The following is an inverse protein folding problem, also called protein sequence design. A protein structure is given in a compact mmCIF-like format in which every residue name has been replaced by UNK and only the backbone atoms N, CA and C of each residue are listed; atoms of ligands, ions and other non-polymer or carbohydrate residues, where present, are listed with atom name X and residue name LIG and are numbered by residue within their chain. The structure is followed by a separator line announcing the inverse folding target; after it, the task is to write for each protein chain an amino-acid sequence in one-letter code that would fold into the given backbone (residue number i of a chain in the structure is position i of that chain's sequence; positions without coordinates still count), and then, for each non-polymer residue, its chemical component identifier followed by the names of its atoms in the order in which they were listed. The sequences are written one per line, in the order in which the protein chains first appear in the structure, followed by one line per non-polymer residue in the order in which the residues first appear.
data_IF_524129986824
#
_entry.id   IF_524129986824
#
_cell.length_a   1.000
_cell.length_b   1.000
_cell.length_c   1.000
_cell.angle_alpha   90.00
_cell.angle_beta   90.00
_cell.angle_gamma   90.00
#
_symmetry.space_group_name_H-M   'P 1'
#
loop_
_entity.id
_entity.type
_entity.pdbx_description
1 polymer ?
#
# COMPACT_ATOMS: atom_id res chain seq x y z
N UNK A 1 49.55 -16.69 82.07
CA UNK A 1 48.70 -16.03 80.90
C UNK A 1 49.26 -16.15 79.57
N UNK A 2 49.20 -17.05 78.62
CA UNK A 2 50.48 -16.81 77.70
C UNK A 2 49.33 -16.34 76.65
N UNK A 3 50.25 -15.49 75.47
CA UNK A 3 49.36 -14.76 74.84
C UNK A 3 49.87 -15.64 73.60
N UNK A 4 48.97 -16.57 72.74
CA UNK A 4 49.06 -17.13 71.36
C UNK A 4 47.78 -16.23 70.62
N UNK A 5 48.76 -15.83 70.22
CA UNK A 5 48.60 -14.54 69.12
C UNK A 5 48.58 -15.81 67.78
N UNK A 6 47.11 -15.81 67.22
CA UNK A 6 46.82 -17.00 66.28
C UNK A 6 47.52 -16.29 64.38
N UNK A 7 48.93 -17.01 64.31
CA UNK A 7 49.60 -16.55 63.05
C UNK A 7 48.70 -16.51 61.88
N UNK A 8 48.37 -15.37 60.95
CA UNK A 8 48.06 -15.18 59.46
C UNK A 8 48.79 -15.65 58.68
N UNK A 9 49.01 -17.37 58.33
CA UNK A 9 50.01 -18.14 57.84
C UNK A 9 50.03 -17.53 56.43
N UNK A 10 51.48 -17.90 55.36
CA UNK A 10 52.10 -17.47 54.40
C UNK A 10 51.22 -17.37 53.64
N UNK A 11 50.49 -18.51 53.28
CA UNK A 11 49.70 -19.53 52.38
C UNK A 11 48.55 -17.82 51.94
N UNK A 12 47.85 -17.15 52.61
CA UNK A 12 46.89 -16.37 52.17
C UNK A 12 47.52 -15.42 51.23
N UNK A 13 49.06 -15.08 51.97
CA UNK A 13 49.44 -13.76 50.70
C UNK A 13 50.48 -14.57 49.65
N UNK A 14 50.68 -15.68 49.61
CA UNK A 14 51.33 -16.19 48.51
C UNK A 14 49.98 -16.50 47.77
N UNK A 15 48.37 -16.94 47.91
CA UNK A 15 47.60 -16.91 47.14
C UNK A 15 47.26 -15.64 45.94
N UNK A 16 47.62 -14.38 46.77
CA UNK A 16 47.89 -12.84 45.93
C UNK A 16 49.24 -12.57 45.41
N UNK A 17 50.40 -13.39 45.47
CA UNK A 17 51.02 -13.30 44.80
C UNK A 17 51.60 -14.55 42.88
N UNK A 18 50.92 -15.54 43.32
CA UNK A 18 50.95 -16.29 41.95
C UNK A 18 49.91 -15.74 40.94
N UNK A 19 49.22 -15.34 40.97
CA UNK A 19 48.91 -14.47 39.91
C UNK A 19 49.47 -13.10 39.67
N UNK A 20 50.38 -13.69 38.67
CA UNK A 20 50.71 -11.86 38.14
C UNK A 20 49.88 -11.28 37.24
N UNK A 21 49.78 -9.96 37.96
CA UNK A 21 48.49 -9.38 37.42
C UNK A 21 48.59 -9.03 36.13
N UNK A 22 50.00 -8.86 35.44
CA UNK A 22 50.64 -8.65 33.95
C UNK A 22 50.12 -9.64 33.21
N UNK A 23 50.32 -11.17 33.25
CA UNK A 23 49.80 -12.15 32.17
C UNK A 23 47.80 -12.22 32.24
N UNK A 24 47.72 -11.87 33.20
CA UNK A 24 45.72 -11.61 33.15
C UNK A 24 46.02 -10.25 31.84
N UNK A 25 46.41 -9.93 31.42
CA UNK A 25 46.19 -8.36 30.21
C UNK A 25 46.62 -8.63 29.59
N UNK A 26 46.98 -10.06 28.95
CA UNK A 26 46.79 -10.53 27.71
C UNK A 26 45.83 -11.77 27.20
N UNK A 27 44.68 -11.95 28.39
CA UNK A 27 43.95 -13.06 28.46
C UNK A 27 41.68 -11.95 27.55
N UNK A 28 41.27 -11.97 27.08
CA UNK A 28 40.06 -11.76 26.64
C UNK A 28 39.08 -12.10 28.12
N UNK A 29 38.22 -11.20 28.33
CA UNK A 29 37.07 -11.74 29.26
C UNK A 29 36.03 -11.50 28.13
N UNK A 30 34.60 -11.58 28.51
CA UNK A 30 33.50 -11.67 28.73
C UNK A 30 32.60 -10.31 28.64
N UNK A 31 33.22 -9.16 28.99
CA UNK A 31 32.64 -7.62 29.14
C UNK A 31 33.31 -6.51 29.01
N UNK A 32 33.90 -6.73 28.73
CA UNK A 32 35.38 -5.21 28.45
C UNK A 32 35.64 -5.39 27.22
N UNK A 33 35.97 -4.07 26.61
CA UNK A 33 36.19 -4.00 25.31
C UNK A 33 37.77 -3.48 25.22
N UNK A 34 38.12 -5.15 24.26
CA UNK A 34 39.44 -4.75 23.86
C UNK A 34 40.06 -5.15 22.52
N UNK A 35 41.40 -4.86 22.70
CA UNK A 35 41.81 -4.90 21.14
C UNK A 35 42.43 -6.13 20.59
N UNK A 36 42.21 -7.11 19.76
CA UNK A 36 42.63 -8.22 19.51
C UNK A 36 43.68 -7.57 18.36
N UNK A 37 45.26 -8.03 18.20
CA UNK A 37 45.61 -7.90 17.17
C UNK A 37 46.31 -9.23 16.66
N UNK A 38 46.81 -9.01 15.05
CA UNK A 38 46.57 -10.45 14.38
C UNK A 38 45.61 -11.23 13.98
N UNK A 39 45.75 -12.22 13.07
CA UNK A 39 44.64 -13.17 12.35
C UNK A 39 44.08 -13.69 13.50
N UNK A 40 43.12 -13.85 13.51
CA UNK A 40 42.59 -14.85 14.66
C UNK A 40 41.51 -15.98 13.87
N UNK A 41 41.67 -16.88 14.07
CA UNK A 41 40.70 -18.38 13.28
C UNK A 41 39.62 -18.73 14.13
N UNK A 42 38.60 -19.16 14.10
CA UNK A 42 37.09 -19.83 14.67
C UNK A 42 36.90 -20.67 13.87
N UNK A 43 37.16 -21.71 14.64
CA UNK A 43 37.08 -23.02 14.04
C UNK A 43 35.30 -23.66 13.79
N UNK A 44 34.40 -22.67 15.04
CA UNK A 44 33.29 -23.21 14.54
C UNK A 44 32.34 -21.71 14.61
N UNK A 45 30.94 -21.76 14.22
CA UNK A 45 30.20 -20.49 14.39
C UNK A 45 29.99 -19.33 15.40
N UNK A 46 30.75 -17.93 14.73
CA UNK A 46 30.60 -17.27 15.94
C UNK A 46 29.49 -16.29 15.75
N UNK A 47 28.64 -15.79 16.75
CA UNK A 47 27.35 -15.67 17.01
C UNK A 47 27.73 -13.77 17.28
N UNK A 48 27.69 -12.68 16.52
CA UNK A 48 27.66 -11.24 17.26
C UNK A 48 26.37 -11.03 17.14
N UNK A 49 26.32 -9.40 18.20
CA UNK A 49 25.20 -8.85 17.78
C UNK A 49 25.03 -7.73 16.62
N UNK A 50 26.49 -7.40 16.62
CA UNK A 50 26.97 -6.73 15.20
C UNK A 50 28.30 -7.16 14.75
N UNK A 51 28.75 -6.32 13.53
CA UNK A 51 29.96 -6.58 13.12
C UNK A 51 29.96 -5.07 12.01
N UNK A 52 31.51 -4.14 12.73
CA UNK A 52 31.80 -3.64 12.18
C UNK A 52 32.52 -3.09 11.49
N UNK A 53 32.99 -2.43 10.06
CA UNK A 53 34.22 -2.33 9.34
C UNK A 53 34.84 -1.04 9.33
N UNK A 54 36.13 -1.22 10.49
CA UNK A 54 36.90 0.16 10.32
C UNK A 54 37.44 0.96 8.81
N UNK A 55 37.07 2.32 8.76
CA UNK A 55 37.86 2.60 7.74
C UNK A 55 37.39 2.18 5.98
N UNK A 56 36.24 1.67 6.07
CA UNK A 56 35.85 1.87 4.90
C UNK A 56 34.43 2.40 4.93
N UNK A 57 33.88 3.15 3.52
CA UNK A 57 32.45 3.49 3.32
C UNK A 57 31.59 2.35 3.60
N UNK A 58 30.23 2.88 3.48
CA UNK A 58 28.78 1.77 3.43
C UNK A 58 28.73 1.20 2.15
N UNK A 59 29.42 1.41 1.02
CA UNK A 59 29.52 0.79 -0.51
C UNK A 59 30.25 -0.84 -0.34
N UNK A 60 30.25 -1.47 0.83
CA UNK A 60 30.58 -3.21 1.02
C UNK A 60 29.80 -3.71 1.70
N UNK A 61 29.66 -4.67 1.25
CA UNK A 61 29.09 -6.44 2.12
C UNK A 61 30.42 -6.82 2.64
N UNK A 62 30.22 -7.18 3.59
CA UNK A 62 31.61 -8.35 4.36
C UNK A 62 31.25 -9.66 3.78
N UNK A 63 31.87 -10.46 3.06
CA UNK A 63 32.00 -12.19 2.51
C UNK A 63 32.36 -13.01 3.42
N UNK A 64 31.77 -14.04 3.01
CA UNK A 64 32.34 -15.02 4.21
C UNK A 64 33.46 -15.80 3.85
N UNK A 65 34.62 -15.45 4.35
CA UNK A 65 35.94 -15.65 4.36
C UNK A 65 36.84 -14.31 3.88
N UNK A 66 35.99 -13.27 4.70
CA UNK A 66 36.80 -11.65 4.83
C UNK A 66 37.27 -11.07 4.03
N UNK A 67 37.39 -11.71 2.62
CA UNK A 67 36.85 -10.46 1.50
C UNK A 67 35.71 -9.56 1.62
N UNK A 68 35.43 -8.12 0.78
CA UNK A 68 34.93 -7.70 0.73
C UNK A 68 34.18 -7.54 -0.90
N UNK A 69 32.82 -7.54 -0.80
CA UNK A 69 32.08 -6.84 -2.24
C UNK A 69 31.57 -5.82 -1.97
N UNK A 70 31.99 -5.04 -2.97
CA UNK A 70 31.32 -3.97 -3.13
C UNK A 70 29.65 -3.51 -4.01
N UNK A 71 28.68 -3.00 -3.34
CA UNK A 71 27.40 -2.75 -3.34
C UNK A 71 27.08 -2.66 -4.77
N UNK A 72 27.76 -1.77 -5.41
CA UNK A 72 28.22 -1.42 -6.97
C UNK A 72 28.07 -2.46 -7.61
N UNK A 73 28.90 -3.79 -7.54
CA UNK A 73 28.66 -4.96 -8.13
C UNK A 73 27.15 -5.93 -7.85
N UNK A 74 26.69 -5.58 -6.88
CA UNK A 74 25.72 -5.92 -6.48
C UNK A 74 24.55 -5.87 -7.23
N UNK A 75 24.25 -4.24 -7.23
CA UNK A 75 23.43 -3.69 -8.18
C UNK A 75 24.08 -3.24 -9.97
N UNK A 76 24.83 -4.23 -10.33
CA UNK A 76 25.59 -4.65 -11.33
C UNK A 76 25.48 -5.98 -11.70
N UNK A 77 24.46 -6.63 -11.40
CA UNK A 77 24.03 -8.14 -11.37
C UNK A 77 23.24 -7.95 -12.38
N UNK A 78 23.10 -8.45 -13.60
CA UNK A 78 22.34 -8.74 -14.95
C UNK A 78 20.82 -8.76 -14.64
N UNK A 79 20.61 -9.78 -13.66
CA UNK A 79 19.37 -9.37 -13.52
C UNK A 79 18.83 -7.96 -13.48
N UNK A 80 19.03 -6.78 -13.20
CA UNK A 80 18.55 -5.14 -13.33
C UNK A 80 18.80 -4.91 -14.19
N UNK A 81 20.23 -5.19 -15.21
CA UNK A 81 19.89 -4.64 -16.43
C UNK A 81 19.00 -3.90 -17.37
N UNK A 82 18.23 -5.13 -17.72
CA UNK A 82 17.44 -4.27 -18.26
C UNK A 82 16.27 -3.58 -17.40
N UNK A 83 15.26 -3.79 -16.35
CA UNK A 83 15.04 -2.30 -15.74
C UNK A 83 16.12 -1.41 -15.63
N UNK A 84 16.86 -1.38 -15.29
CA UNK A 84 18.02 -0.05 -15.59
C UNK A 84 18.30 0.28 -17.34
N UNK A 85 18.10 -0.28 -18.20
CA UNK A 85 18.23 0.32 -19.46
C UNK A 85 16.89 0.66 -19.65
N UNK A 86 15.47 0.37 -19.09
CA UNK A 86 14.54 0.63 -19.56
C UNK A 86 14.29 2.26 -17.93
N UNK A 87 14.00 1.87 -17.31
CA UNK A 87 13.78 3.01 -16.39
C UNK A 87 14.96 4.49 -16.71
N UNK A 88 16.52 4.05 -17.29
CA UNK A 88 17.06 5.27 -17.61
C UNK A 88 16.28 5.83 -18.89
N UNK A 89 15.40 5.28 -19.67
CA UNK A 89 14.57 5.53 -21.03
C UNK A 89 15.66 5.75 -22.15
N UNK A 90 16.42 4.72 -22.14
CA UNK A 90 17.55 4.64 -23.00
C UNK A 90 17.01 3.98 -24.75
N UNK A 91 15.92 3.38 -24.24
CA UNK A 91 14.96 2.74 -24.76
C UNK A 91 14.50 3.43 -26.41
N UNK A 92 14.66 3.36 -27.67
CA UNK A 92 14.37 3.97 -28.76
C UNK A 92 13.27 3.34 -29.09
N UNK A 93 12.95 3.92 -29.70
CA UNK A 93 11.45 3.46 -31.13
C UNK A 93 11.77 3.62 -32.54
N UNK A 94 11.50 2.36 -32.75
CA UNK A 94 11.70 2.17 -34.75
C UNK A 94 10.79 1.75 -35.14
N UNK A 95 10.50 2.54 -36.13
CA UNK A 95 8.91 2.81 -37.10
C UNK A 95 9.42 1.99 -38.70
N UNK A 96 8.07 1.21 -38.75
CA UNK A 96 8.15 0.61 -39.79
C UNK A 96 6.99 0.66 -40.67
N UNK A 97 6.95 0.56 -42.00
CA UNK A 97 5.63 0.71 -43.00
C UNK A 97 4.70 -0.92 -42.83
N UNK A 98 5.45 -1.90 -42.94
CA UNK A 98 5.22 -3.29 -42.72
C UNK A 98 5.77 -4.14 -42.09
N UNK A 99 4.92 -5.22 -41.29
CA UNK A 99 6.24 -6.20 -41.24
C UNK A 99 7.32 -6.74 -41.77
N UNK A 100 6.80 -6.83 -43.18
CA UNK A 100 8.02 -7.54 -43.99
C UNK A 100 9.17 -6.26 -43.92
N UNK A 101 9.01 -5.23 -44.12
CA UNK A 101 10.21 -4.13 -43.86
C UNK A 101 10.87 -4.28 -42.50
N UNK A 102 10.41 -4.73 -41.32
CA UNK A 102 10.47 -4.90 -40.35
C UNK A 102 11.36 -6.22 -40.29
N UNK A 103 10.79 -7.27 -40.44
CA UNK A 103 11.55 -8.54 -41.06
C UNK A 103 13.01 -8.08 -41.50
N UNK A 104 12.52 -7.78 -43.02
CA UNK A 104 13.88 -7.75 -43.91
C UNK A 104 14.89 -6.62 -43.01
N UNK A 105 14.71 -5.95 -42.50
CA UNK A 105 15.42 -5.44 -41.32
C UNK A 105 16.14 -5.81 -40.27
N UNK A 106 15.50 -6.56 -39.86
CA UNK A 106 16.00 -7.54 -38.59
C UNK A 106 16.93 -9.15 -39.04
N UNK A 107 16.65 -8.97 -40.53
CA UNK A 107 17.94 -10.10 -40.68
C UNK A 107 19.46 -9.73 -41.46
N UNK A 108 19.45 -8.28 -41.20
CA UNK A 108 20.77 -7.88 -41.27
C UNK A 108 20.71 -7.57 -39.43
N UNK A 109 22.62 -8.07 -39.51
CA UNK A 109 23.09 -8.56 -38.36
C UNK A 109 23.50 -7.21 -37.88
N UNK A 110 23.67 -6.11 -38.55
CA UNK A 110 23.79 -5.01 -37.87
C UNK A 110 22.90 -4.01 -37.30
N UNK A 111 21.73 -4.46 -37.53
CA UNK A 111 20.71 -3.74 -37.31
C UNK A 111 19.99 -3.96 -35.90
N UNK A 112 20.32 -5.44 -35.78
CA UNK A 112 19.89 -6.15 -34.90
C UNK A 112 20.93 -6.13 -33.46
N UNK A 113 22.36 -5.87 -33.94
CA UNK A 113 23.09 -5.19 -32.78
C UNK A 113 23.20 -3.98 -32.17
N UNK A 114 22.29 -3.29 -32.85
CA UNK A 114 22.00 -1.34 -32.21
C UNK A 114 21.01 -1.59 -31.12
N UNK A 115 20.34 -3.17 -31.64
CA UNK A 115 19.38 -2.83 -30.57
C UNK A 115 19.91 -2.68 -29.11
N UNK A 116 18.60 -2.47 -28.45
CA UNK A 116 18.99 -2.46 -26.79
C UNK A 116 17.43 -3.14 -25.88
N UNK A 117 17.53 -3.87 -25.03
CA UNK A 117 16.60 -4.14 -24.73
C UNK A 117 15.56 -3.02 -23.80
N UNK A 118 14.33 -3.30 -24.55
CA UNK A 118 13.12 -2.39 -24.21
C UNK A 118 12.51 -1.06 -25.52
N UNK A 119 14.27 -1.61 -26.72
CA UNK A 119 13.27 -1.17 -27.55
C UNK A 119 12.15 -0.94 -28.44
N UNK A 120 11.29 -0.42 -28.71
CA UNK A 120 10.18 -0.67 -29.23
C UNK A 120 10.23 -0.42 -31.24
N UNK A 121 9.60 -1.71 -31.39
CA UNK A 121 9.28 -1.31 -32.57
C UNK A 121 7.69 -1.28 -33.12
N UNK A 122 7.48 -0.17 -33.85
CA UNK A 122 6.27 0.39 -34.52
C UNK A 122 5.83 0.07 -35.98
N UNK A 123 5.29 -0.53 -36.09
CA UNK A 123 4.07 -0.76 -37.66
C UNK A 123 3.01 0.29 -37.92
N UNK A 124 3.27 0.91 -38.77
CA UNK A 124 2.08 2.20 -38.91
C UNK A 124 0.83 1.68 -39.62
N UNK A 125 0.84 -0.44 -40.14
CA UNK A 125 -0.21 -0.64 -40.22
C UNK A 125 -0.99 -0.72 -39.20
N UNK A 126 -2.21 0.07 -38.63
CA UNK A 126 -3.18 -0.71 -37.22
C UNK A 126 -3.41 -2.01 -37.01
N UNK A 127 -3.33 -2.58 -37.73
CA UNK A 127 -3.91 -4.33 -37.77
C UNK A 127 -3.08 -5.05 -37.55
N UNK A 128 -1.64 -4.54 -37.14
CA UNK A 128 -0.39 -5.02 -36.89
C UNK A 128 0.04 -5.13 -35.61
N UNK A 129 0.14 -5.60 -34.76
CA UNK A 129 0.92 -5.90 -33.51
C UNK A 129 2.35 -5.22 -33.13
N UNK A 130 2.47 -4.37 -32.57
CA UNK A 130 3.86 -3.16 -32.08
C UNK A 130 4.65 -4.52 -31.57
N UNK A 131 6.22 -4.60 -31.23
CA UNK A 131 7.32 -5.16 -31.11
C UNK A 131 8.12 -4.43 -29.94
N UNK A 132 8.23 -5.09 -29.03
CA UNK A 132 9.63 -4.40 -28.47
C UNK A 132 10.60 -5.42 -28.17
N UNK A 133 12.14 -5.15 -27.89
CA UNK A 133 13.20 -6.10 -28.13
C UNK A 133 13.32 -6.90 -26.72
N UNK A 134 13.62 -7.92 -26.50
CA UNK A 134 13.84 -8.36 -24.83
C UNK A 134 15.39 -8.55 -24.94
N UNK A 135 16.18 -8.35 -25.65
CA UNK A 135 17.54 -8.63 -26.20
C UNK A 135 17.93 -10.04 -26.99
N UNK A 136 16.98 -10.84 -26.90
CA UNK A 136 17.31 -12.08 -27.69
C UNK A 136 16.07 -12.14 -28.96
N UNK A 137 15.11 -11.98 -28.48
CA UNK A 137 13.63 -11.54 -29.60
C UNK A 137 12.87 -10.78 -29.24
N UNK A 138 11.68 -11.14 -30.50
CA UNK A 138 11.30 -9.66 -30.48
C UNK A 138 9.64 -10.16 -29.48
N UNK A 139 9.49 -9.71 -28.64
CA UNK A 139 8.32 -9.70 -27.70
C UNK A 139 6.79 -8.80 -28.40
N UNK A 140 5.74 -9.34 -28.68
CA UNK A 140 4.86 -8.75 -28.65
C UNK A 140 4.87 -6.99 -27.37
N UNK A 141 4.25 -5.90 -28.09
CA UNK A 141 3.71 -5.06 -27.19
C UNK A 141 2.52 -4.66 -26.54
N UNK A 142 2.29 -5.60 -25.68
CA UNK A 142 0.67 -5.62 -24.98
C UNK A 142 0.03 -4.44 -25.06
N UNK A 143 -1.11 -4.23 -26.22
CA UNK A 143 -1.67 -2.95 -25.93
C UNK A 143 -2.80 -3.82 -25.23
N UNK A 144 -2.71 -4.80 -24.71
CA UNK A 144 -4.26 -5.25 -24.30
C UNK A 144 -4.53 -4.37 -22.81
N UNK A 145 -5.78 -3.60 -23.15
CA UNK A 145 -5.90 -2.39 -21.60
C UNK A 145 -6.10 -3.66 -20.87
N UNK A 146 -5.95 -3.40 -19.36
CA UNK A 146 -6.15 -4.10 -18.20
C UNK A 146 -7.71 -4.77 -18.08
N UNK A 147 -8.05 -5.84 -17.85
CA UNK A 147 -9.49 -5.81 -18.22
C UNK A 147 -9.66 -5.31 -16.91
N UNK A 148 -10.85 -4.29 -17.05
CA UNK A 148 -11.57 -3.48 -16.02
C UNK A 148 -12.94 -4.16 -15.92
N UNK A 149 -13.21 -5.20 -16.30
CA UNK A 149 -14.18 -5.67 -15.25
C UNK A 149 -14.16 -6.85 -14.19
N UNK A 150 -12.47 -6.93 -14.00
CA UNK A 150 -12.23 -7.72 -12.35
C UNK A 150 -12.69 -6.47 -11.62
N UNK A 151 -12.60 -4.96 -11.75
CA UNK A 151 -12.95 -4.13 -10.38
C UNK A 151 -13.89 -4.36 -10.22
N UNK A 152 -14.57 -5.22 -9.18
CA UNK A 152 -15.55 -5.54 -8.33
C UNK A 152 -16.30 -4.47 -8.17
N UNK A 153 -17.37 -4.32 -8.75
CA UNK A 153 -18.03 -3.11 -8.24
C UNK A 153 -19.54 -3.72 -7.61
N UNK A 154 -19.65 -4.94 -7.49
CA UNK A 154 -20.78 -5.10 -6.11
C UNK A 154 -21.23 -4.31 -5.14
N UNK A 155 -22.22 -3.53 -5.28
CA UNK A 155 -22.97 -2.93 -3.96
C UNK A 155 -23.88 -4.16 -4.03
N UNK A 156 -23.23 -4.59 -2.13
CA UNK A 156 -24.80 -5.57 -1.36
C UNK A 156 -25.71 -4.46 -1.16
N UNK A 157 -26.88 -5.39 -1.47
CA UNK A 157 -28.29 -4.81 -1.09
C UNK A 157 -28.34 -4.20 0.39
N UNK A 158 -28.90 -2.92 0.37
CA UNK A 158 -29.04 -1.93 1.73
C UNK A 158 -30.17 -2.32 2.73
N UNK A 159 -30.55 -3.75 3.08
CA UNK A 159 -31.06 -3.51 4.09
C UNK A 159 -31.48 -3.03 5.37
N UNK A 160 -32.09 -1.95 5.20
CA UNK A 160 -32.91 -1.06 6.50
C UNK A 160 -33.88 -0.48 6.16
N UNK A 161 -34.93 -0.85 7.27
CA UNK A 161 -36.16 -1.05 7.16
C UNK A 161 -35.99 0.68 7.64
N UNK A 162 -36.00 1.63 6.78
CA UNK A 162 -35.92 3.25 7.05
C UNK A 162 -34.91 4.00 6.19
N UNK A 163 -34.28 3.52 5.38
CA UNK A 163 -33.36 4.19 4.20
C UNK A 163 -33.61 5.61 3.39
N UNK A 164 -33.00 6.71 3.81
CA UNK A 164 -33.62 7.28 2.42
C UNK A 164 -32.91 7.20 1.61
N UNK A 165 -32.20 6.17 1.17
CA UNK A 165 -32.10 5.91 -0.43
C UNK A 165 -32.36 4.42 -1.08
N UNK A 166 -32.91 4.34 -1.43
CA UNK A 166 -33.57 3.43 -2.18
C UNK A 166 -32.45 2.49 -3.32
N UNK A 167 -31.94 3.27 -3.39
CA UNK A 167 -31.50 2.41 -4.70
C UNK A 167 -29.94 3.18 -5.14
N UNK A 168 -28.60 2.82 -5.34
CA UNK A 168 -26.92 3.67 -5.66
C UNK A 168 -26.93 2.66 -7.04
N UNK A 169 -26.41 3.76 -8.15
CA UNK A 169 -26.45 3.62 -8.88
C UNK A 169 -24.37 4.40 -9.38
N UNK A 170 -23.93 4.03 -10.59
CA UNK A 170 -22.51 4.99 -11.13
C UNK A 170 -22.80 5.35 -12.72
N UNK A 171 -22.36 6.51 -12.50
CA UNK A 171 -22.05 7.08 -13.93
C UNK A 171 -20.75 7.71 -14.44
N UNK A 172 -20.23 6.47 -14.78
CA UNK A 172 -18.25 6.81 -14.67
C UNK A 172 -17.77 6.84 -13.35
N UNK A 173 -17.22 7.68 -12.55
CA UNK A 173 -16.73 8.10 -11.61
C UNK A 173 -17.75 8.36 -10.36
N UNK A 174 -18.90 8.73 -10.97
CA UNK A 174 -20.29 9.59 -9.83
C UNK A 174 -20.83 8.00 -9.61
N UNK A 175 -20.67 8.32 -8.16
CA UNK A 175 -22.00 7.27 -7.46
C UNK A 175 -23.64 8.54 -7.59
N UNK A 176 -24.79 8.09 -7.91
CA UNK A 176 -25.89 8.29 -7.64
C UNK A 176 -26.67 7.57 -6.95
N UNK A 177 -26.72 8.39 -5.97
CA UNK A 177 -28.60 7.30 -4.58
C UNK A 177 -29.59 8.19 -5.11
N UNK A 178 -30.36 6.69 -5.59
CA UNK A 178 -31.72 7.24 -5.92
C UNK A 178 -32.47 7.14 -4.17
N UNK A 179 -32.85 8.98 -4.20
CA UNK A 179 -33.35 9.11 -2.81
C UNK A 179 -34.58 8.56 -2.54
N UNK A 180 -35.25 8.16 -1.71
CA UNK A 180 -36.64 8.14 -1.17
C UNK A 180 -37.47 9.10 -0.71
N UNK A 181 -38.48 9.41 -1.23
CA UNK A 181 -39.60 10.49 -1.68
C UNK A 181 -40.34 10.82 -0.45
N UNK A 182 -40.16 10.20 0.65
CA UNK A 182 -40.96 9.76 1.51
C UNK A 182 -40.00 10.49 2.82
N UNK A 183 -39.13 10.89 2.83
CA UNK A 183 -38.29 11.22 3.52
C UNK A 183 -38.43 13.31 3.48
N UNK A 184 -39.07 14.09 4.82
CA UNK A 184 -38.89 15.54 4.51
C UNK A 184 -37.66 15.80 4.77
N UNK A 185 -37.28 16.99 4.02
CA UNK A 185 -35.70 17.69 3.66
C UNK A 185 -36.25 18.62 4.03
N UNK A 186 -35.31 19.53 5.16
CA UNK A 186 -35.34 20.52 5.56
C UNK A 186 -34.74 21.84 4.72
N UNK A 187 -35.47 22.93 4.39
CA UNK A 187 -34.82 24.16 3.96
C UNK A 187 -35.64 24.24 2.12
N UNK A 188 -36.19 23.48 2.15
CA UNK A 188 -37.14 23.12 0.78
C UNK A 188 -38.97 22.68 0.81
N UNK A 189 -39.51 23.92 0.53
CA UNK A 189 -40.58 23.36 -0.10
C UNK A 189 -41.44 21.94 -0.33
N UNK A 190 -42.17 21.32 0.59
CA UNK A 190 -42.73 19.76 0.09
C UNK A 190 -44.03 19.45 -0.38
N UNK A 191 -44.37 18.32 -1.13
CA UNK A 191 -45.57 18.14 -0.88
C UNK A 191 -45.86 16.58 -0.51
N UNK A 192 -46.33 16.28 0.42
CA UNK A 192 -46.59 15.03 0.52
C UNK A 192 -48.33 14.44 0.43
N UNK A 193 -47.99 13.90 -0.05
CA UNK A 193 -49.36 13.18 -1.51
C UNK A 193 -49.53 12.03 -0.46
N UNK A 194 -50.91 11.29 -0.74
CA UNK A 194 -51.84 10.38 -0.03
C UNK A 194 -51.46 10.24 2.06
N UNK A 195 -52.43 9.04 2.33
CA UNK A 195 -52.51 9.03 3.73
C UNK A 195 -51.36 8.98 4.55
N UNK A 196 -51.28 9.73 5.62
CA UNK A 196 -50.41 9.46 6.48
C UNK A 196 -50.98 9.55 7.78
N UNK A 197 -50.10 8.35 8.83
CA UNK A 197 -50.67 8.64 9.94
C UNK A 197 -49.09 9.00 10.64
N UNK A 198 -49.55 10.18 11.48
CA UNK A 198 -47.98 10.61 12.93
C UNK A 198 -48.19 9.98 14.12
N UNK A 199 -47.88 9.23 14.66
CA UNK A 199 -47.81 8.77 16.09
C UNK A 199 -47.21 9.95 17.06
N UNK A 200 -46.69 10.81 16.39
CA UNK A 200 -45.94 12.42 17.49
C UNK A 200 -46.30 13.40 16.97
N UNK A 201 -46.10 14.32 17.71
CA UNK A 201 -46.60 15.36 18.32
C UNK A 201 -46.06 16.30 17.13
N UNK A 202 -46.91 16.87 16.29
CA UNK A 202 -46.59 17.70 15.33
C UNK A 202 -46.51 19.67 15.58
N UNK A 203 -45.64 19.96 15.99
CA UNK A 203 -45.54 21.57 15.91
C UNK A 203 -45.57 22.24 14.39
N UNK A 204 -46.73 23.08 14.21
CA UNK A 204 -46.55 23.97 12.83
C UNK A 204 -47.25 25.45 13.27
N UNK A 205 -46.15 26.70 12.57
CA UNK A 205 -46.35 27.93 12.64
C UNK A 205 -47.60 27.99 11.38
N UNK A 206 -48.86 27.87 11.35
CA UNK A 206 -49.77 27.85 10.54
C UNK A 206 -50.52 26.89 9.69
N UNK A 207 -51.53 25.82 9.78
CA UNK A 207 -51.99 24.97 9.32
C UNK A 207 -53.05 25.61 8.49
N UNK A 208 -52.94 25.76 6.87
CA UNK A 208 -54.47 26.06 5.90
C UNK A 208 -55.07 24.77 5.47
N UNK A 209 -56.28 24.90 5.63
CA UNK A 209 -56.60 23.34 5.18
C UNK A 209 -57.74 23.60 4.34
N UNK A 210 -57.69 23.29 2.80
CA UNK A 210 -58.63 23.41 1.96
C UNK A 210 -59.29 22.39 1.70
N UNK A 211 -61.37 22.53 2.60
CA UNK A 211 -62.33 22.00 1.75
C UNK A 211 -63.01 22.65 1.04
N UNK A 212 -63.60 21.87 0.02
CA UNK A 212 -64.15 22.32 -1.01
C UNK A 212 -66.00 21.76 -0.47
N UNK A 213 -66.22 21.82 0.15
CA UNK A 213 -67.58 21.72 0.49
C UNK A 213 -67.00 22.82 1.55
N UNK A 214 -68.26 24.58 1.27
CA UNK A 214 -68.29 25.17 2.32
C UNK A 214 -69.43 25.00 3.47
N UNK A 215 -69.51 23.17 3.76
CA UNK A 215 -70.50 23.33 4.61
C UNK A 215 -69.97 22.15 5.75
N UNK A 216 -68.68 22.49 6.03
CA UNK A 216 -67.90 21.46 7.07
C UNK A 216 -66.72 22.57 7.59
N UNK A 217 -66.63 21.89 9.38
CA UNK A 217 -65.34 22.83 9.79
C UNK A 217 -64.45 21.65 10.50
N UNK A 218 -63.00 21.74 10.31
CA UNK A 218 -62.53 20.95 11.02
C UNK A 218 -62.07 21.00 12.25
N UNK A 219 -62.30 20.24 13.45
CA UNK A 219 -62.44 20.03 14.56
C UNK A 219 -60.76 20.00 15.16
N UNK A 220 -60.08 20.63 16.37
CA UNK A 220 -59.25 20.36 17.30
C UNK A 220 -58.66 18.68 17.90
N UNK A 221 -58.14 17.81 16.45
CA UNK A 221 -57.74 16.53 16.50
C UNK A 221 -58.01 16.20 14.72
N UNK A 222 -58.58 16.86 13.84
CA UNK A 222 -58.53 16.39 12.38
C UNK A 222 -59.17 15.68 12.02
N UNK A 223 -60.29 15.91 12.46
CA UNK A 223 -61.75 15.58 11.85
C UNK A 223 -62.04 16.45 11.24
N UNK A 224 -63.39 16.13 10.32
CA UNK A 224 -64.11 17.27 9.77
C UNK A 224 -65.42 16.54 10.29
N UNK A 225 -66.60 18.44 10.31
CA UNK A 225 -67.42 18.07 11.13
C UNK A 225 -68.49 19.00 10.24
N UNK A 226 -69.81 18.35 9.78
CA UNK A 226 -70.60 19.38 8.73
C UNK A 226 -71.20 20.71 9.70
N UNK A 227 -71.49 21.68 9.05
CA UNK A 227 -71.89 22.44 10.10
C UNK A 227 -73.09 22.56 10.06
N UNK A 228 -73.96 21.83 9.96
CA UNK A 228 -75.37 21.75 9.92
C UNK A 228 -75.26 21.11 11.69
N UNK A 229 -74.06 20.21 11.85
CA UNK A 229 -74.24 18.88 12.87
C UNK A 229 -73.53 19.82 14.31
N UNK A 230 -73.38 21.03 14.09
CA UNK A 230 -72.85 22.38 15.05
C UNK A 230 -73.40 22.15 16.15
N UNK A 231 -74.72 22.29 15.97
CA UNK A 231 -76.19 22.75 17.09
C UNK A 231 -77.29 21.85 17.24
N UNK A 232 -76.86 20.27 17.02
CA UNK A 232 -77.66 18.75 17.35
C UNK A 232 -76.65 18.75 18.40
N UNK A 233 -77.48 18.87 20.07
CA UNK A 233 -76.64 18.72 21.11
C UNK A 233 -76.45 17.18 21.05
#
# INVERSE_FOLDING_TARGET
MVKDSAHFTEDGALLLLKADKTELMDYVDLTSARTITGQKQFNSNVRAAAFMKTDKNDISVLLVGGGDMLVSSLVSQLQLQDVRDIASGKSKGYVFATTDEMNTWMEDYENVAKLVIGDNLYIVDKQVVDYWWDGTDLKLLETELPDMSKVVTTLGTTTGGGNAISDLSFSGNTLIPAKNTIFVTTGFDQSIIGIKTFTSTIISIGIQVQNNDNLSVVQTGGGVKAIWNINAS
#
